data_IF_864815228774
#
_entry.id   IF_864815228774
#
_cell.length_a   1.000
_cell.length_b   1.000
_cell.length_c   1.000
_cell.angle_alpha   90.00
_cell.angle_beta   90.00
_cell.angle_gamma   90.00
#
_symmetry.space_group_name_H-M   'P 1'
#
loop_
_entity.id
_entity.type
_entity.pdbx_description
1 polymer ?
#
# COMPACT_ATOMS: atom_id res chain seq x y z
N UNK A 1 7.61 -8.65 -9.96
CA UNK A 1 7.12 -7.02 -9.86
C UNK A 1 8.49 -6.05 -10.47
N UNK A 2 7.43 -5.27 -10.83
CA UNK A 2 7.85 -4.25 -11.52
C UNK A 2 7.38 -2.90 -10.34
N UNK A 3 6.44 -2.92 -9.75
CA UNK A 3 6.97 -1.91 -8.34
C UNK A 3 7.97 -1.27 -7.70
N UNK A 4 8.80 -2.22 -7.51
CA UNK A 4 9.98 -1.25 -6.71
C UNK A 4 10.91 -1.10 -7.97
N UNK A 5 10.85 -1.16 -9.42
CA UNK A 5 11.48 -0.51 -10.20
C UNK A 5 11.04 0.67 -10.28
N UNK A 6 9.40 1.35 -10.37
CA UNK A 6 9.01 2.28 -10.71
C UNK A 6 8.62 3.42 -9.64
N UNK A 7 9.45 2.95 -8.04
CA UNK A 7 8.84 3.78 -7.29
C UNK A 7 8.70 5.35 -7.30
N UNK A 8 7.69 6.35 -7.02
CA UNK A 8 8.38 7.32 -7.95
C UNK A 8 8.89 8.51 -6.53
N UNK A 9 9.56 9.22 -6.75
CA UNK A 9 9.85 10.18 -5.94
C UNK A 9 9.02 11.04 -4.91
N UNK A 10 9.91 10.26 -3.57
CA UNK A 10 8.56 11.07 -2.91
C UNK A 10 7.92 9.57 -1.97
N UNK A 11 7.84 8.88 -2.69
CA UNK A 11 6.83 7.34 -1.74
C UNK A 11 8.09 6.82 -0.99
N UNK A 12 7.83 6.82 0.33
CA UNK A 12 8.27 5.70 1.50
C UNK A 12 7.99 4.30 1.39
N UNK A 13 6.74 3.89 0.82
CA UNK A 13 6.60 2.83 0.69
C UNK A 13 4.96 2.59 0.25
N UNK A 14 4.69 0.89 0.01
CA UNK A 14 3.25 0.62 -1.15
C UNK A 14 3.20 -0.74 -0.45
N UNK A 15 2.22 -1.07 0.18
CA UNK A 15 1.56 -2.04 0.54
C UNK A 15 0.21 -2.34 -0.46
N UNK A 16 0.01 -3.46 -0.96
CA UNK A 16 -1.22 -4.10 -1.82
C UNK A 16 -1.19 -5.29 -1.08
N UNK A 17 -2.48 -5.67 -0.83
CA UNK A 17 -3.11 -6.28 -0.20
C UNK A 17 -4.24 -6.63 -1.65
N UNK A 18 -4.40 -8.05 -2.11
CA UNK A 18 -5.61 -8.60 -2.50
C UNK A 18 -6.72 -9.70 -1.66
N UNK A 19 -7.70 -9.50 -1.50
CA UNK A 19 -8.70 -10.22 -0.90
C UNK A 19 -9.61 -10.91 -2.10
N UNK A 20 -9.57 -12.09 -1.72
CA UNK A 20 -10.53 -13.35 -2.26
C UNK A 20 -10.48 -14.47 -2.93
N UNK A 21 -10.89 -15.30 -3.83
CA UNK A 21 -10.48 -16.49 -4.28
C UNK A 21 -9.96 -16.37 -5.71
N UNK A 22 -8.72 -15.52 -5.20
CA UNK A 22 -7.70 -15.24 -6.08
C UNK A 22 -6.99 -16.92 -7.01
N UNK A 23 -7.34 -16.39 -8.36
CA UNK A 23 -6.62 -17.92 -8.94
C UNK A 23 -7.48 -18.63 -9.32
N UNK A 24 -8.72 -18.63 -8.83
CA UNK A 24 -9.85 -19.87 -9.07
C UNK A 24 -9.94 -20.59 -8.00
N UNK A 25 -9.56 -20.59 -7.09
CA UNK A 25 -9.22 -21.64 -6.11
C UNK A 25 -10.88 -21.31 -5.19
N UNK A 26 -11.12 -22.08 -4.64
CA UNK A 26 -12.31 -22.37 -3.82
C UNK A 26 -12.71 -21.34 -2.29
N UNK A 27 -11.06 -21.84 -1.85
CA UNK A 27 -10.91 -20.91 -0.78
C UNK A 27 -10.36 -19.49 -0.61
N UNK A 28 -10.99 -18.11 -0.54
CA UNK A 28 -11.24 -17.21 -0.26
C UNK A 28 -9.75 -17.20 0.18
N UNK A 29 -8.74 -16.25 0.22
CA UNK A 29 -7.02 -15.99 0.29
C UNK A 29 -6.51 -14.43 0.37
N UNK A 30 -6.09 -13.89 1.74
CA UNK A 30 -5.58 -12.60 1.77
C UNK A 30 -4.17 -12.65 1.22
N UNK A 31 -3.50 -12.28 0.02
CA UNK A 31 -2.44 -12.27 -0.06
C UNK A 31 -1.83 -10.38 -0.40
N UNK A 32 -1.06 -10.15 0.86
CA UNK A 32 -0.42 -8.83 0.95
C UNK A 32 0.81 -8.57 0.58
N UNK A 33 1.69 -8.13 -0.34
CA UNK A 33 2.77 -7.42 -0.85
C UNK A 33 3.41 -6.06 -0.45
N UNK A 34 4.04 -6.13 0.33
CA UNK A 34 4.68 -4.57 1.16
C UNK A 34 6.01 -4.85 0.48
N UNK A 35 6.28 -3.38 -0.16
CA UNK A 35 7.65 -2.88 -0.87
C UNK A 35 7.68 -1.15 0.28
N UNK A 36 9.25 -1.15 0.57
CA UNK A 36 9.56 0.34 0.87
C UNK A 36 9.32 0.14 2.71
N UNK A 37 8.88 1.47 3.01
CA UNK A 37 8.20 1.47 5.07
C UNK A 37 6.73 2.10 4.86
N UNK A 38 6.07 0.89 5.24
CA UNK A 38 4.41 1.43 5.46
C UNK A 38 4.12 0.84 6.10
N UNK A 39 4.66 2.19 7.31
CA UNK A 39 4.31 1.91 8.58
C UNK A 39 3.01 3.27 8.80
N UNK A 40 2.02 1.77 9.61
CA UNK A 40 0.80 3.11 9.80
C UNK A 40 0.67 3.40 11.24
N UNK A 41 1.79 3.57 11.98
CA UNK A 41 1.86 3.98 13.37
C UNK A 41 2.03 5.31 13.87
N UNK A 42 2.61 6.34 12.70
CA UNK A 42 2.97 7.29 12.50
C UNK A 42 1.99 8.11 12.18
N UNK A 43 1.39 8.64 13.23
CA UNK A 43 -0.28 9.53 12.67
C UNK A 43 0.29 10.89 11.97
N UNK A 44 1.58 11.41 11.89
CA UNK A 44 1.44 12.53 10.77
C UNK A 44 2.54 12.38 10.16
N UNK A 45 2.09 10.86 9.34
CA UNK A 45 2.50 10.36 8.19
C UNK A 45 1.39 10.64 7.02
N UNK A 46 1.79 10.97 5.92
CA UNK A 46 0.68 11.29 5.01
C UNK A 46 0.72 9.89 4.22
N UNK A 47 -0.70 9.61 4.29
CA UNK A 47 -1.00 8.09 3.70
C UNK A 47 -2.26 7.97 2.56
N UNK A 48 -1.70 7.26 1.50
CA UNK A 48 -3.63 7.49 1.20
C UNK A 48 -3.89 6.15 0.80
N UNK A 49 -4.89 5.43 0.99
CA UNK A 49 -5.63 4.54 0.78
C UNK A 49 -6.60 4.41 -0.40
N UNK A 50 -6.73 3.20 -1.26
CA UNK A 50 -7.59 3.12 -2.52
C UNK A 50 -7.58 1.83 -2.13
N UNK A 51 -9.11 1.19 -2.61
CA UNK A 51 -9.73 -0.31 -2.54
C UNK A 51 -10.62 0.04 -3.64
N UNK A 52 -10.34 -0.97 -4.70
CA UNK A 52 -10.96 -1.36 -5.54
C UNK A 52 -11.62 -2.81 -5.58
N UNK A 53 -12.63 -2.86 -6.25
CA UNK A 53 -13.49 -4.54 -6.04
C UNK A 53 -13.26 -4.83 -7.76
N UNK A 54 -13.41 -5.85 -7.97
CA UNK A 54 -13.27 -6.54 -9.21
C UNK A 54 -14.11 -7.96 -9.14
N UNK A 55 -15.25 -8.13 -9.61
CA UNK A 55 -16.44 -9.36 -10.10
C UNK A 55 -15.35 -9.94 -11.11
N UNK A 56 -15.40 -10.97 -10.81
CA UNK A 56 -14.79 -12.24 -11.17
C UNK A 56 -16.05 -13.39 -11.12
N UNK A 57 -15.97 -14.65 -12.28
CA UNK A 57 -16.23 -15.61 -12.41
C UNK A 57 -16.76 -16.51 -11.08
N UNK A 58 -16.11 -16.26 -9.94
CA UNK A 58 -15.90 -17.11 -9.08
C UNK A 58 -16.57 -16.30 -7.68
N UNK A 59 -16.79 -14.76 -8.21
CA UNK A 59 -17.33 -14.03 -7.03
C UNK A 59 -16.62 -12.71 -7.10
N UNK A 60 -16.11 -11.58 -5.83
CA UNK A 60 -15.80 -10.57 -6.23
C UNK A 60 -14.07 -10.82 -5.54
N UNK A 61 -13.51 -10.33 -6.23
CA UNK A 61 -11.93 -10.02 -5.43
C UNK A 61 -12.02 -8.58 -5.39
N UNK A 62 -11.24 -8.23 -3.88
CA UNK A 62 -10.84 -6.44 -3.48
C UNK A 62 -9.85 -6.41 -3.82
N UNK A 63 -8.75 -5.27 -3.81
CA UNK A 63 -8.04 -4.86 -3.61
C UNK A 63 -7.57 -3.37 -3.19
N UNK A 64 -6.96 -3.86 -2.26
CA UNK A 64 -6.40 -2.87 -0.77
C UNK A 64 -5.10 -2.15 -1.50
N UNK A 65 -4.54 -1.06 -1.57
CA UNK A 65 -3.15 -0.35 -1.78
C UNK A 65 -3.43 0.72 -1.09
N UNK A 66 -1.99 1.05 0.13
CA UNK A 66 -1.57 1.60 0.92
C UNK A 66 -0.19 2.21 -0.05
N UNK A 67 -0.38 3.60 0.15
CA UNK A 67 0.57 4.25 -0.40
C UNK A 67 1.24 5.31 0.86
N UNK A 68 2.79 5.14 1.07
CA UNK A 68 3.22 5.84 2.36
C UNK A 68 4.53 6.71 1.76
N UNK A 69 3.68 7.99 1.58
CA UNK A 69 4.92 9.09 1.15
C UNK A 69 5.92 9.89 2.34
N UNK A 70 7.08 10.13 2.17
CA UNK A 70 8.13 10.65 2.67
C UNK A 70 7.90 12.12 2.85
N UNK A 71 7.76 12.06 4.19
CA UNK A 71 7.92 13.86 5.27
C UNK A 71 9.16 14.03 5.28
N UNK A 72 8.81 15.63 4.29
CA UNK A 72 9.92 16.54 3.90
C UNK A 72 9.94 16.91 6.28
N UNK A 73 11.06 16.49 6.68
CA UNK A 73 11.21 17.23 7.76
C UNK A 73 12.27 18.86 7.80
N UNK A 74 10.70 19.58 7.55
CA UNK A 74 11.28 21.12 7.53
C UNK A 74 11.69 21.27 9.39
N UNK A 75 13.15 22.11 9.23
CA UNK A 75 14.45 22.18 9.93
C UNK A 75 13.51 22.04 11.69
N UNK A 76 14.74 21.63 12.64
CA UNK A 76 14.32 21.92 14.02
C UNK A 76 15.24 23.12 13.90
N UNK A 77 14.74 24.44 13.44
CA UNK A 77 15.34 25.44 13.66
C UNK A 77 16.66 25.31 15.25
N UNK A 78 17.65 25.01 14.97
CA UNK A 78 18.56 25.50 16.57
C UNK A 78 18.44 26.91 16.95
N UNK A 79 17.47 27.34 17.89
CA UNK A 79 17.60 28.77 18.28
C UNK A 79 19.17 28.35 19.58
N UNK A 80 20.10 28.89 19.20
CA UNK A 80 21.05 29.06 20.16
C UNK A 80 20.09 30.04 21.00
#
# INVERSE_FOLDING_TARGET
DIIPLIMPKGVEGIRICCSGRLGGVEIARTECGKYGKTSCNVFNQKIDYALAEVSTRNGISGVKVRISYSQNKKGRAISE
#
